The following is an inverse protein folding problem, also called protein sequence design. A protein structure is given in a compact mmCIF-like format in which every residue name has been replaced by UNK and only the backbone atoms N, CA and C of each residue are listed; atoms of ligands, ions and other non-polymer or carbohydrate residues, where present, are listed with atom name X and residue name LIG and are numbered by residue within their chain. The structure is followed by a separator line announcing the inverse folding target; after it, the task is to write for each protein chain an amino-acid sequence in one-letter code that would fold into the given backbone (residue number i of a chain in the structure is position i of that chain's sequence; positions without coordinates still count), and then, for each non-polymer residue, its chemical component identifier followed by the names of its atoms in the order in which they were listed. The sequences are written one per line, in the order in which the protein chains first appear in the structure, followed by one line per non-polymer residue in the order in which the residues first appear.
data_IF_133842892406
#
_entry.id   IF_133842892406
#
_cell.length_a   1.000
_cell.length_b   1.000
_cell.length_c   1.000
_cell.angle_alpha   90.00
_cell.angle_beta   90.00
_cell.angle_gamma   90.00
#
_symmetry.space_group_name_H-M   'P 1'
#
loop_
_entity.id
_entity.type
_entity.pdbx_description
1 polymer ?
#
# COMPACT_ATOMS: atom_id res chain seq x y z
N UNK A 1 3.93 2.90 11.58
CA UNK A 1 4.31 1.73 10.56
C UNK A 1 4.25 -0.05 10.93
N UNK A 2 3.96 -0.37 10.21
CA UNK A 2 3.06 -2.07 9.74
C UNK A 2 4.34 -2.39 9.15
N UNK A 3 4.60 -3.24 9.46
CA UNK A 3 5.93 -4.73 8.59
C UNK A 3 5.60 -5.73 8.42
N UNK A 4 5.58 -6.62 7.25
CA UNK A 4 5.88 -7.97 6.90
C UNK A 4 7.06 -7.99 6.35
N UNK A 5 7.54 -9.43 6.64
CA UNK A 5 8.64 -10.16 5.79
C UNK A 5 8.47 -11.47 4.89
N UNK A 6 8.37 -11.55 3.81
CA UNK A 6 8.38 -12.69 3.17
C UNK A 6 9.30 -12.85 2.41
N UNK A 7 9.54 -14.71 2.27
CA UNK A 7 11.02 -14.54 1.85
C UNK A 7 12.25 -13.77 1.57
N UNK A 8 12.27 -13.11 2.22
CA UNK A 8 13.72 -12.17 2.50
C UNK A 8 12.72 -10.67 1.98
N UNK A 9 12.28 -10.53 1.56
CA UNK A 9 11.11 -9.29 0.70
C UNK A 9 10.72 -8.82 1.86
N UNK A 10 11.15 -7.48 2.77
CA UNK A 10 10.79 -7.00 4.30
C UNK A 10 9.56 -5.81 3.13
N UNK A 11 8.50 -5.81 3.84
CA UNK A 11 7.55 -4.42 3.17
C UNK A 11 7.01 -3.54 4.57
N UNK A 12 7.47 -2.55 4.57
CA UNK A 12 6.51 -1.44 5.32
C UNK A 12 6.11 -0.25 5.35
N UNK A 13 5.04 -0.22 6.13
CA UNK A 13 3.57 0.73 5.35
C UNK A 13 3.68 1.86 6.67
N UNK A 14 3.88 2.90 5.89
CA UNK A 14 3.25 4.08 7.09
C UNK A 14 1.86 4.51 6.57
N UNK A 15 0.86 4.55 7.84
CA UNK A 15 -0.20 5.53 6.85
C UNK A 15 -0.57 6.69 7.82
N UNK A 16 -1.27 7.49 7.44
CA UNK A 16 -1.66 9.11 7.96
C UNK A 16 -3.01 9.79 7.15
N UNK A 17 -3.82 9.82 8.44
CA UNK A 17 -5.00 10.53 7.91
C UNK A 17 -4.97 12.11 7.59
N UNK A 18 -5.64 12.09 6.31
CA UNK A 18 -5.11 13.60 5.56
C UNK A 18 -6.48 14.42 5.76
N UNK A 19 -6.46 14.86 7.02
CA UNK A 19 -7.24 15.67 7.39
C UNK A 19 -7.92 16.92 6.62
N UNK A 20 -6.73 17.72 6.03
CA UNK A 20 -7.42 19.04 4.90
C UNK A 20 -7.75 18.34 3.79
N UNK A 21 -8.25 17.05 3.40
CA UNK A 21 -8.11 16.59 1.98
C UNK A 21 -9.53 15.59 2.27
N UNK A 22 -10.33 15.61 3.74
CA UNK A 22 -11.09 14.78 4.39
C UNK A 22 -12.55 15.56 4.32
N UNK A 23 -13.74 15.60 4.42
CA UNK A 23 -15.06 15.60 5.02
C UNK A 23 -15.92 14.29 5.39
N UNK A 24 -15.61 14.76 6.63
CA UNK A 24 -16.05 13.42 7.54
C UNK A 24 -18.28 13.88 7.86
N UNK A 25 -18.66 14.67 7.42
CA UNK A 25 -19.50 15.40 7.71
C UNK A 25 -20.54 14.75 6.17
N UNK A 26 -19.39 14.59 5.19
CA UNK A 26 -19.99 13.77 4.24
C UNK A 26 -19.30 12.73 3.84
N UNK A 27 -19.14 11.73 4.62
CA UNK A 27 -18.42 10.38 5.30
C UNK A 27 -17.17 10.10 3.67
N UNK A 28 -16.12 11.08 3.33
CA UNK A 28 -15.19 11.52 3.02
C UNK A 28 -14.10 11.73 3.58
N UNK A 29 -13.17 9.80 3.48
CA UNK A 29 -11.92 10.16 4.21
C UNK A 29 -10.72 9.90 3.59
N UNK A 30 -9.76 10.78 3.51
CA UNK A 30 -8.28 10.54 2.70
C UNK A 30 -7.64 10.07 3.51
N UNK A 31 -6.58 9.04 2.93
CA UNK A 31 -5.50 8.51 3.87
C UNK A 31 -4.39 8.42 2.78
N UNK A 32 -3.33 9.33 3.14
CA UNK A 32 -1.99 8.21 2.56
C UNK A 32 -1.29 7.76 2.94
N UNK A 33 -0.34 7.02 2.31
CA UNK A 33 0.53 5.86 2.86
C UNK A 33 1.70 5.95 1.87
N UNK A 34 3.00 5.65 2.80
CA UNK A 34 4.19 5.18 2.34
C UNK A 34 4.97 3.87 2.37
N UNK A 35 5.33 3.55 1.27
CA UNK A 35 5.49 1.57 1.50
C UNK A 35 6.83 1.89 0.86
N UNK A 36 8.19 1.32 1.87
CA UNK A 36 9.38 0.84 2.02
C UNK A 36 9.64 -0.28 1.35
N UNK A 37 9.63 -1.19 0.50
CA UNK A 37 10.35 -2.22 0.30
C UNK A 37 11.61 -2.27 0.19
N UNK A 38 12.12 -3.25 0.90
CA UNK A 38 13.73 -3.66 1.12
C UNK A 38 13.84 -5.36 0.65
N UNK A 39 14.90 -5.75 -0.50
CA UNK A 39 15.49 -6.50 -0.60
C UNK A 39 16.15 -7.08 0.60
N UNK A 40 16.19 -7.91 1.54
CA UNK A 40 17.29 -8.48 2.17
C UNK A 40 17.81 -9.44 1.64
N UNK A 41 17.95 -10.26 0.43
CA UNK A 41 18.51 -11.67 -0.11
C UNK A 41 19.67 -11.15 -0.86
N UNK A 42 20.55 -11.93 -1.00
CA UNK A 42 21.80 -12.03 -2.07
C UNK A 42 21.62 -12.05 -3.18
N UNK A 43 20.05 -12.14 -3.67
CA UNK A 43 19.43 -12.39 -5.51
C UNK A 43 18.99 -10.92 -5.88
N UNK A 44 18.94 -10.51 -6.62
CA UNK A 44 18.11 -9.76 -7.43
C UNK A 44 16.74 -9.91 -7.84
N UNK A 45 15.82 -8.79 -7.23
CA UNK A 45 14.74 -9.16 -6.97
C UNK A 45 13.74 -7.96 -8.34
N UNK A 46 12.95 -8.27 -8.99
CA UNK A 46 11.98 -7.27 -9.24
C UNK A 46 10.61 -7.40 -8.85
N UNK A 47 10.34 -5.85 -8.52
CA UNK A 47 8.40 -6.07 -8.07
C UNK A 47 7.85 -5.86 -9.94
N UNK A 48 6.95 -6.85 -10.23
CA UNK A 48 6.20 -7.15 -11.10
C UNK A 48 4.84 -6.50 -11.08
N UNK A 49 4.15 -6.77 -9.82
CA UNK A 49 2.83 -6.06 -9.92
C UNK A 49 2.24 -6.05 -8.20
N UNK A 50 1.28 -5.53 -7.86
CA UNK A 50 0.64 -5.16 -7.16
C UNK A 50 -0.86 -5.78 -7.40
N UNK A 51 -0.84 -5.71 -5.94
CA UNK A 51 -2.98 -6.11 -5.56
C UNK A 51 -2.90 -6.13 -3.76
N UNK A 52 -4.26 -5.06 -4.24
CA UNK A 52 -4.71 -4.64 -3.11
C UNK A 52 -5.92 -4.95 -3.05
N UNK A 53 -6.30 -5.45 -1.81
CA UNK A 53 -7.67 -5.52 -0.95
C UNK A 53 -8.09 -4.99 0.10
N UNK A 54 -8.61 -3.30 -0.33
CA UNK A 54 -9.16 -2.53 0.57
C UNK A 54 -10.79 -2.99 1.54
N UNK A 55 -10.82 -2.85 2.42
CA UNK A 55 -12.15 -2.94 3.20
C UNK A 55 -12.35 -1.83 3.84
N UNK A 56 -13.22 -1.99 3.76
CA UNK A 56 -14.30 -0.07 3.86
C UNK A 56 -14.95 -0.97 5.43
N UNK A 57 -14.74 0.29 6.07
CA UNK A 57 -15.93 -0.51 7.76
C UNK A 57 -17.24 0.07 7.43
N UNK A 58 -18.13 0.31 6.66
CA UNK A 58 -19.01 0.56 5.61
C UNK A 58 -19.23 -1.11 4.59
N UNK A 59 -18.65 -2.09 4.81
CA UNK A 59 -18.76 -3.37 4.49
C UNK A 59 -18.27 -3.16 3.20
N UNK A 60 -17.75 -1.69 2.32
CA UNK A 60 -17.47 -2.33 1.04
C UNK A 60 -16.14 -3.08 0.65
N UNK A 61 -16.18 -3.35 -0.12
CA UNK A 61 -14.44 -4.00 -0.74
C UNK A 61 -14.23 -3.86 -2.24
N UNK A 62 -13.55 -3.45 -2.21
CA UNK A 62 -12.43 -2.66 -3.24
C UNK A 62 -11.73 -3.69 -3.79
N UNK A 63 -10.78 -4.40 -4.92
CA UNK A 63 -9.81 -4.62 -5.23
C UNK A 63 -9.39 -4.17 -6.07
N UNK A 64 -7.69 -3.56 -5.85
CA UNK A 64 -7.08 -2.65 -7.27
C UNK A 64 -5.68 -3.98 -7.54
N UNK A 65 -5.84 -3.88 -8.79
CA UNK A 65 -5.09 -4.52 -9.68
C UNK A 65 -3.86 -3.85 -10.52
N UNK A 66 -2.74 -3.96 -10.75
CA UNK A 66 -1.85 -3.49 -11.70
C UNK A 66 -0.56 -3.96 -11.61
N UNK A 67 0.27 -3.67 -13.00
CA UNK A 67 1.48 -3.69 -12.99
C UNK A 67 2.65 -2.31 -12.59
N UNK A 68 3.81 -2.87 -11.69
CA UNK A 68 4.25 -2.05 -11.17
C UNK A 68 4.15 -1.40 -9.73
N UNK A 69 4.66 -0.34 -9.26
CA UNK A 69 4.30 0.54 -8.77
C UNK A 69 4.50 2.41 -8.62
N UNK A 70 2.98 2.74 -9.05
CA UNK A 70 3.59 4.53 -9.14
C UNK A 70 4.63 4.64 -10.80
N UNK A 71 4.26 3.22 -12.00
CA UNK A 71 4.70 3.15 -13.00
C UNK A 71 5.80 2.90 -12.79
N UNK A 72 6.35 2.37 -12.25
CA UNK A 72 8.15 1.91 -12.40
C UNK A 72 7.88 0.22 -12.05
N UNK A 73 8.65 -0.66 -12.53
CA UNK A 73 9.24 -1.88 -11.80
C UNK A 73 10.06 -2.26 -11.34
N UNK A 74 10.68 -1.52 -10.47
CA UNK A 74 11.93 -1.34 -9.85
C UNK A 74 12.53 -2.92 -9.35
#
# INVERSE_FOLDING_TARGET
MVTAISQGVKVSIDTVYQQQYSNPVNEHFMFAYSILIENLTENTVQLLRRQWFIFDSNGSMREVEGEGVVGLQP
#
